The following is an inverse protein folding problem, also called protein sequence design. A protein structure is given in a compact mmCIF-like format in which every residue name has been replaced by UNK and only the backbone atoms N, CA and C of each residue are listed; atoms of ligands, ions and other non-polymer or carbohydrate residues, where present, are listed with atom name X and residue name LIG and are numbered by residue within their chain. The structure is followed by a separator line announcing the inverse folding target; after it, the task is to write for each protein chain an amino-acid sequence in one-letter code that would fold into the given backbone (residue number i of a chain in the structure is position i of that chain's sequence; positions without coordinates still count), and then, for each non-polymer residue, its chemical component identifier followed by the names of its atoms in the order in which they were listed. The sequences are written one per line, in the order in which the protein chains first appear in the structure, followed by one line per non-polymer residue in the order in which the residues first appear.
data_IF_932442643487
#
_entry.id   IF_932442643487
#
_cell.length_a   1.000
_cell.length_b   1.000
_cell.length_c   1.000
_cell.angle_alpha   90.00
_cell.angle_beta   90.00
_cell.angle_gamma   90.00
#
_symmetry.space_group_name_H-M   'P 1'
#
loop_
_entity.id
_entity.type
_entity.pdbx_description
1 polymer ?
#
# COMPACT_ATOMS: atom_id res chain seq x y z
N UNK A 1 5.01 11.14 -27.66
CA UNK A 1 4.73 12.54 -26.89
C UNK A 1 3.73 12.23 -26.20
N UNK A 2 2.75 11.28 -26.11
CA UNK A 2 1.71 10.99 -25.55
C UNK A 2 1.10 11.07 -24.04
N UNK A 3 2.37 11.19 -22.80
CA UNK A 3 2.14 11.05 -21.80
C UNK A 3 2.90 12.07 -21.19
N UNK A 4 3.71 13.31 -21.75
CA UNK A 4 4.14 13.96 -21.22
C UNK A 4 3.78 15.06 -20.20
N UNK A 5 2.54 14.91 -19.67
CA UNK A 5 1.76 15.36 -18.83
C UNK A 5 0.74 14.33 -18.22
N UNK A 6 1.31 12.95 -18.20
CA UNK A 6 0.34 12.45 -17.32
C UNK A 6 0.84 11.65 -16.28
N UNK A 7 -0.12 11.93 -14.79
CA UNK A 7 0.76 10.90 -13.68
C UNK A 7 0.89 9.94 -13.58
N UNK A 8 1.90 9.44 -14.03
CA UNK A 8 2.49 7.55 -14.37
C UNK A 8 2.65 7.24 -12.68
N UNK A 9 2.05 6.18 -12.35
CA UNK A 9 2.20 5.49 -10.97
C UNK A 9 3.00 3.86 -11.74
N UNK A 10 4.22 3.94 -10.79
CA UNK A 10 4.77 2.38 -11.18
C UNK A 10 4.55 2.08 -9.58
N UNK A 11 4.26 0.48 -10.06
CA UNK A 11 4.64 -0.42 -8.79
C UNK A 11 5.51 -1.30 -9.10
N UNK A 12 6.46 -1.65 -7.91
CA UNK A 12 7.35 -2.07 -7.75
C UNK A 12 7.24 -2.99 -6.71
N UNK A 13 8.50 -4.03 -6.28
CA UNK A 13 8.90 -4.51 -5.17
C UNK A 13 9.88 -4.03 -4.27
N UNK A 14 10.58 -2.92 -5.24
CA UNK A 14 11.37 -2.58 -4.58
C UNK A 14 12.79 -3.06 -4.13
N UNK A 15 13.16 -3.75 -4.73
CA UNK A 15 14.22 -4.42 -4.30
C UNK A 15 15.25 -4.27 -5.88
N UNK A 16 14.65 -3.83 -6.39
CA UNK A 16 15.79 -3.06 -8.19
C UNK A 16 15.50 -1.50 -7.83
N UNK A 17 16.26 -0.92 -8.17
CA UNK A 17 16.21 0.48 -8.67
C UNK A 17 15.59 0.87 -9.83
N UNK A 18 14.47 1.74 -10.26
CA UNK A 18 13.98 2.11 -11.47
C UNK A 18 15.02 2.82 -12.23
N UNK A 19 15.50 2.23 -13.47
CA UNK A 19 16.30 3.08 -14.45
C UNK A 19 15.96 5.07 -14.27
N UNK A 20 14.60 5.04 -14.35
CA UNK A 20 13.97 6.52 -14.21
C UNK A 20 12.79 6.51 -13.08
N UNK A 21 13.50 7.86 -12.68
CA UNK A 21 12.83 8.22 -10.91
C UNK A 21 11.02 8.56 -11.74
N UNK A 22 10.16 7.87 -11.25
CA UNK A 22 8.69 8.55 -11.57
C UNK A 22 8.30 9.32 -10.57
N UNK A 23 7.22 9.91 -10.49
CA UNK A 23 6.52 10.78 -10.06
C UNK A 23 6.12 10.59 -8.86
N UNK A 24 5.03 9.21 -9.07
CA UNK A 24 4.51 8.60 -7.58
C UNK A 24 4.89 7.03 -8.18
N UNK A 25 5.34 6.82 -6.48
CA UNK A 25 6.18 5.26 -6.67
C UNK A 25 4.87 4.28 -5.69
N UNK A 26 4.57 3.25 -5.82
CA UNK A 26 3.92 2.24 -5.24
C UNK A 26 4.92 1.27 -4.96
N UNK A 27 5.10 1.23 -3.86
CA UNK A 27 6.62 0.06 -3.46
C UNK A 27 5.78 -0.92 -2.32
N UNK A 28 5.64 -2.49 -2.88
CA UNK A 28 5.41 -3.37 -1.91
C UNK A 28 6.12 -3.69 -0.28
N UNK A 29 5.91 -2.93 0.54
CA UNK A 29 6.01 -2.42 2.14
C UNK A 29 6.26 -3.87 2.45
N UNK A 30 5.49 -4.87 2.28
CA UNK A 30 6.08 -6.41 3.12
C UNK A 30 7.67 -6.93 3.09
N UNK A 31 7.99 -6.42 2.03
CA UNK A 31 9.56 -6.86 1.43
C UNK A 31 10.18 -6.35 2.69
N UNK A 32 10.07 -4.98 3.11
CA UNK A 32 10.85 -4.78 4.48
C UNK A 32 11.33 -5.91 5.45
N UNK A 33 9.85 -7.22 6.08
CA UNK A 33 9.92 -8.36 7.10
C UNK A 33 10.65 -9.41 6.51
N UNK A 34 10.94 -9.04 5.54
CA UNK A 34 12.64 -10.47 4.76
C UNK A 34 13.70 -9.64 5.18
N UNK A 35 14.64 -10.10 6.12
CA UNK A 35 15.77 -9.94 6.65
C UNK A 35 16.51 -9.47 5.66
N UNK A 36 16.94 -10.34 4.23
CA UNK A 36 17.82 -10.26 3.14
C UNK A 36 17.48 -8.77 2.21
N UNK A 37 15.95 -8.69 2.72
CA UNK A 37 15.52 -7.55 1.09
C UNK A 37 15.68 -5.75 2.19
N UNK A 38 15.52 -6.36 3.79
CA UNK A 38 15.32 -4.76 4.28
C UNK A 38 16.53 -3.83 3.97
N UNK A 39 18.07 -3.97 3.78
CA UNK A 39 18.62 -3.24 3.88
C UNK A 39 18.49 -2.52 2.35
N UNK A 40 18.18 -3.31 1.40
CA UNK A 40 17.65 -3.20 0.05
C UNK A 40 16.49 -2.45 -0.15
N UNK A 41 16.11 -2.58 0.73
CA UNK A 41 14.36 -1.53 0.21
C UNK A 41 14.63 -0.41 0.90
N UNK A 42 15.28 -0.23 2.48
CA UNK A 42 15.53 1.05 3.13
C UNK A 42 16.36 2.06 1.87
N UNK A 43 17.89 1.30 1.27
CA UNK A 43 18.15 2.28 0.27
C UNK A 43 17.36 3.10 -0.43
N UNK A 44 16.75 2.02 -1.39
CA UNK A 44 15.94 1.97 -2.71
C UNK A 44 14.66 3.48 -1.98
N UNK A 45 14.08 3.05 -0.97
CA UNK A 45 13.14 4.15 -0.23
C UNK A 45 13.42 5.74 -0.19
N UNK A 46 15.24 5.69 -0.08
CA UNK A 46 15.91 7.05 0.48
C UNK A 46 16.40 7.16 -0.62
N UNK A 47 16.79 6.80 -1.63
CA UNK A 47 17.18 7.22 -3.12
C UNK A 47 15.82 7.79 -3.87
N UNK A 48 14.37 7.19 -3.61
CA UNK A 48 13.57 7.70 -4.54
C UNK A 48 13.31 8.85 -3.26
N UNK A 49 13.39 8.83 -2.01
CA UNK A 49 12.51 10.23 -1.74
C UNK A 49 13.94 11.46 -2.18
N UNK A 50 15.11 11.02 -1.58
CA UNK A 50 15.70 12.12 -2.03
C UNK A 50 15.61 12.99 -3.30
N UNK A 51 15.25 11.87 -4.47
CA UNK A 51 14.85 12.64 -5.87
C UNK A 51 13.23 13.20 -5.73
N UNK A 52 12.33 13.29 -4.44
CA UNK A 52 10.95 13.71 -4.46
C UNK A 52 9.87 13.26 -4.71
N UNK A 53 10.26 11.57 -5.56
CA UNK A 53 9.32 10.52 -5.59
C UNK A 53 8.39 10.91 -4.56
N UNK A 54 6.99 10.93 -5.04
CA UNK A 54 6.28 10.47 -3.69
C UNK A 54 5.79 8.83 -3.95
N UNK A 55 6.01 8.48 -2.41
CA UNK A 55 6.10 7.18 -2.03
C UNK A 55 4.91 7.20 -1.68
N UNK A 56 4.14 5.64 -1.70
CA UNK A 56 3.23 5.43 -1.13
C UNK A 56 3.41 3.59 -1.15
N UNK A 57 3.51 3.54 0.31
CA UNK A 57 4.04 2.09 1.02
C UNK A 57 2.40 0.92 0.67
N UNK A 58 2.52 0.32 0.33
CA UNK A 58 1.70 -1.00 0.15
C UNK A 58 1.91 -1.97 0.99
N UNK A 59 1.05 -2.78 1.76
CA UNK A 59 0.95 -3.65 2.78
C UNK A 59 -0.35 -4.61 2.86
N UNK A 60 -0.09 -5.92 1.90
CA UNK A 60 -0.37 -7.06 1.70
C UNK A 60 -0.72 -7.76 3.02
N UNK A 61 -1.92 -7.56 3.73
CA UNK A 61 -2.51 -8.50 4.71
C UNK A 61 -2.07 -9.85 4.33
N UNK A 62 -1.58 -10.78 4.97
CA UNK A 62 -1.28 -11.94 4.41
C UNK A 62 -1.18 -13.07 5.62
N UNK A 63 -1.33 -14.10 5.85
CA UNK A 63 -0.19 -15.19 7.28
C UNK A 63 0.31 -14.80 7.50
N UNK A 64 1.27 -14.31 6.16
CA UNK A 64 2.90 -14.12 7.06
C UNK A 64 2.66 -12.26 7.38
N UNK A 65 1.98 -11.51 7.47
CA UNK A 65 1.68 -10.17 7.94
C UNK A 65 1.08 -10.70 9.42
N UNK A 66 1.79 -10.40 10.87
CA UNK A 66 2.03 -10.44 12.11
C UNK A 66 1.41 -9.17 12.67
N UNK A 67 0.84 -9.01 13.57
CA UNK A 67 0.78 -7.69 14.69
C UNK A 67 2.05 -7.35 15.37
N UNK A 68 3.19 -7.87 15.35
CA UNK A 68 4.37 -7.61 15.67
C UNK A 68 5.00 -6.64 14.38
N UNK A 69 4.92 -6.95 13.03
CA UNK A 69 5.32 -6.16 12.01
C UNK A 69 4.60 -4.90 11.82
N UNK A 70 3.19 -4.37 12.89
CA UNK A 70 2.81 -3.31 12.29
C UNK A 70 3.59 -2.16 12.86
N UNK A 71 4.58 -2.60 14.48
CA UNK A 71 5.22 -1.30 14.76
C UNK A 71 6.14 -0.82 13.68
N UNK A 72 7.04 -2.00 12.77
CA UNK A 72 7.96 -1.39 11.84
C UNK A 72 7.32 -1.20 10.52
N UNK A 73 5.87 -1.40 10.17
CA UNK A 73 5.37 -0.75 8.97
C UNK A 73 4.99 0.36 9.34
N UNK A 74 4.74 0.67 10.50
CA UNK A 74 4.41 2.24 10.72
C UNK A 74 5.62 3.48 10.90
N UNK A 75 6.59 2.43 11.61
CA UNK A 75 7.92 3.63 11.92
C UNK A 75 8.83 4.02 10.04
N UNK A 76 8.81 2.68 8.92
CA UNK A 76 9.07 2.61 8.12
C UNK A 76 8.52 3.97 6.85
N UNK A 77 6.47 3.77 7.61
CA UNK A 77 5.60 5.13 6.65
C UNK A 77 5.85 6.27 6.79
N UNK A 78 6.44 6.60 8.40
CA UNK A 78 6.16 7.85 8.43
C UNK A 78 7.80 8.00 8.28
N UNK A 79 8.55 7.58 8.05
CA UNK A 79 10.32 7.92 7.55
C UNK A 79 10.19 8.39 6.11
N UNK A 80 9.37 7.38 5.22
CA UNK A 80 9.86 7.39 3.46
C UNK A 80 8.35 7.32 2.72
N UNK A 81 7.25 7.52 3.68
CA UNK A 81 5.88 7.97 3.00
C UNK A 81 4.68 8.85 2.83
N UNK A 82 4.28 9.25 1.91
CA UNK A 82 3.69 10.03 1.61
C UNK A 82 2.35 9.73 2.16
N UNK A 83 1.78 8.25 1.57
CA UNK A 83 0.82 7.52 1.65
C UNK A 83 0.89 6.09 1.80
N UNK A 84 0.04 5.43 2.31
CA UNK A 84 -0.11 3.63 2.30
C UNK A 84 -1.41 3.83 1.69
N UNK A 85 -0.95 2.54 1.32
CA UNK A 85 -1.52 1.00 0.76
C UNK A 85 -1.97 0.00 1.78
N UNK A 86 -3.16 -0.59 2.19
CA UNK A 86 -3.53 -1.45 2.84
C UNK A 86 -4.51 -2.12 1.79
N UNK A 87 -4.23 -3.63 1.27
CA UNK A 87 -5.35 -4.75 0.79
C UNK A 87 -4.87 -6.08 1.78
N UNK A 88 -6.15 -6.95 1.56
CA UNK A 88 -5.76 -8.13 2.02
C UNK A 88 -5.64 -9.13 0.85
N UNK A 89 -4.93 -10.19 0.65
CA UNK A 89 -4.88 -11.19 -0.26
C UNK A 89 -5.55 -12.08 -0.01
N UNK A 90 -6.15 -12.95 -1.11
CA UNK A 90 -7.31 -13.46 -1.12
C UNK A 90 -6.66 -14.80 -1.62
N UNK A 91 -6.88 -15.91 -0.93
CA UNK A 91 -8.64 -16.34 -0.37
C UNK A 91 -7.84 -16.06 1.19
N UNK A 92 -9.09 -15.60 2.00
CA UNK A 92 -9.08 -15.24 3.50
C UNK A 92 -8.88 -16.92 4.32
N UNK A 93 -7.35 -16.58 4.77
CA UNK A 93 -7.39 -17.95 5.60
C UNK A 93 -7.71 -17.95 7.00
N UNK A 94 -8.12 -18.88 7.44
CA UNK A 94 -8.96 -19.49 8.66
C UNK A 94 -7.58 -19.06 9.89
N UNK A 95 -8.18 -18.65 10.66
CA UNK A 95 -7.21 -18.40 12.19
C UNK A 95 -6.67 -17.04 11.95
N UNK A 96 -6.96 -15.96 11.22
CA UNK A 96 -6.19 -14.73 11.22
C UNK A 96 -7.41 -13.80 11.57
N UNK A 97 -6.90 -13.06 12.13
CA UNK A 97 -8.07 -11.55 12.11
C UNK A 97 -7.34 -10.68 11.56
N UNK A 98 -7.90 -11.11 10.42
CA UNK A 98 -7.44 -9.75 9.15
C UNK A 98 -8.26 -8.50 10.17
N UNK A 99 -9.49 -8.24 10.30
CA UNK A 99 -10.67 -7.22 10.56
C UNK A 99 -9.40 -6.52 11.46
N UNK A 100 -9.01 -7.22 12.43
CA UNK A 100 -8.35 -6.29 13.72
C UNK A 100 -6.98 -5.99 13.13
N UNK A 101 -5.91 -6.61 12.43
CA UNK A 101 -4.31 -6.21 12.23
C UNK A 101 -4.80 -5.05 11.22
N UNK A 102 -6.02 -5.01 10.33
CA UNK A 102 -6.33 -4.00 9.57
C UNK A 102 -6.74 -2.55 10.24
N UNK A 103 -7.24 -2.51 11.11
CA UNK A 103 -8.00 -1.39 11.94
C UNK A 103 -6.37 -1.17 12.92
N UNK A 104 -5.84 -1.79 13.38
CA UNK A 104 -4.68 -1.60 14.51
C UNK A 104 -3.72 -0.99 13.46
N UNK A 105 -3.31 -1.32 12.01
CA UNK A 105 -2.49 -0.72 11.26
C UNK A 105 -2.93 0.85 10.87
N UNK A 106 -3.90 0.91 10.45
CA UNK A 106 -4.87 1.83 10.01
C UNK A 106 -4.90 2.74 11.03
N UNK A 107 -5.37 2.42 12.60
CA UNK A 107 -5.63 3.53 13.52
C UNK A 107 -4.09 4.45 14.02
N UNK A 108 -2.37 3.47 13.94
CA UNK A 108 -1.23 4.01 14.02
C UNK A 108 -1.10 4.61 13.03
N UNK A 109 -1.33 4.27 11.89
CA UNK A 109 -0.67 4.97 10.75
C UNK A 109 -1.57 6.62 10.81
N UNK A 110 -2.91 6.67 11.14
CA UNK A 110 -3.75 7.49 11.34
C UNK A 110 -3.17 8.71 12.14
N UNK A 111 -2.90 7.95 13.03
CA UNK A 111 -1.93 8.95 14.92
C UNK A 111 -0.90 9.68 14.13
N UNK A 112 -0.30 9.37 13.13
CA UNK A 112 0.93 9.62 12.74
C UNK A 112 0.59 10.83 11.47
N UNK A 113 -0.84 11.00 10.83
CA UNK A 113 -0.64 12.02 9.79
C UNK A 113 -0.72 11.20 8.54
N UNK A 114 -0.48 10.14 8.64
CA UNK A 114 -0.45 9.51 7.39
C UNK A 114 -1.63 9.12 5.97
N UNK A 115 -2.08 9.39 5.19
CA UNK A 115 -3.24 8.82 4.52
C UNK A 115 -2.93 7.63 4.10
N UNK A 116 -4.67 7.05 4.75
CA UNK A 116 -4.25 5.71 4.61
C UNK A 116 -5.01 5.32 3.36
N UNK A 117 -5.33 4.42 1.95
CA UNK A 117 -6.23 3.71 1.52
C UNK A 117 -6.71 2.26 1.31
N UNK A 118 -7.78 1.88 1.83
CA UNK A 118 -7.68 0.65 2.09
C UNK A 118 -8.03 0.28 0.40
N UNK A 119 -7.14 -0.36 -0.79
CA UNK A 119 -7.24 -0.42 -2.01
C UNK A 119 -7.76 -1.51 -2.39
N UNK A 120 -8.26 -2.69 -1.39
CA UNK A 120 -8.99 -3.43 -2.43
C UNK A 120 -10.70 -3.86 -1.81
N UNK A 121 -11.10 -4.40 -2.58
CA UNK A 121 -12.79 -4.79 -2.25
C UNK A 121 -12.50 -5.50 -0.43
N UNK A 122 -12.79 -5.31 0.22
CA UNK A 122 -12.76 -5.92 1.76
C UNK A 122 -13.64 -6.26 2.40
N UNK A 123 -14.43 -7.57 2.74
CA UNK A 123 -15.77 -7.71 3.29
C UNK A 123 -15.68 -6.66 4.72
N UNK A 124 -17.00 -6.68 4.56
CA UNK A 124 -17.19 -5.65 6.15
C UNK A 124 -17.66 -6.42 7.18
N UNK A 125 -17.88 -7.96 6.77
CA UNK A 125 -17.82 -8.83 8.00
C UNK A 125 -16.70 -9.10 8.72
N UNK A 126 -15.52 -8.61 8.68
CA UNK A 126 -14.71 -8.83 9.14
C UNK A 126 -14.23 -7.45 10.14
N UNK A 127 -15.51 -6.72 9.74
CA UNK A 127 -14.98 -5.43 10.78
C UNK A 127 -16.53 -5.13 12.01
N UNK A 128 -16.33 -5.00 12.97
CA UNK A 128 -17.46 -4.54 13.88
C UNK A 128 -17.32 -2.95 13.61
N UNK A 129 -18.97 -3.02 13.60
CA UNK A 129 -19.54 -1.75 13.24
C UNK A 129 -18.92 -0.08 13.61
N UNK A 130 -17.91 -0.32 14.83
CA UNK A 130 -16.80 0.91 15.03
C UNK A 130 -15.53 0.74 13.94
N UNK A 131 -15.33 -0.19 14.10
CA UNK A 131 -14.02 -0.36 13.31
C UNK A 131 -14.57 -0.04 11.83
N UNK A 132 -15.52 -0.23 11.36
CA UNK A 132 -15.87 0.42 10.11
C UNK A 132 -16.13 1.61 9.69
N UNK A 133 -16.96 2.16 10.80
CA UNK A 133 -16.86 3.83 10.49
C UNK A 133 -15.58 4.47 10.49
N UNK A 134 -14.57 4.07 11.84
CA UNK A 134 -13.76 4.64 11.46
C UNK A 134 -12.90 4.23 10.00
N UNK A 135 -12.74 3.07 9.57
CA UNK A 135 -12.24 2.94 8.01
C UNK A 135 -12.77 3.46 7.27
N UNK A 136 -14.14 3.91 7.05
CA UNK A 136 -14.99 4.63 6.13
C UNK A 136 -14.41 5.78 5.83
N UNK A 137 -14.66 6.71 7.48
CA UNK A 137 -14.16 8.21 7.32
C UNK A 137 -12.91 8.35 7.24
N UNK A 138 -11.79 7.44 7.62
CA UNK A 138 -10.49 8.05 7.64
C UNK A 138 -9.69 6.95 7.18
N UNK A 139 -9.74 6.02 6.14
CA UNK A 139 -8.89 5.06 5.29
C UNK A 139 -9.25 4.83 4.34
N UNK A 140 -10.63 5.63 3.67
CA UNK A 140 -11.40 5.65 2.24
C UNK A 140 -11.44 3.64 2.09
N UNK A 141 -11.95 3.04 3.18
CA UNK A 141 -12.56 2.11 2.75
C UNK A 141 -14.10 2.01 2.20
N UNK A 142 -14.21 1.42 1.25
CA UNK A 142 -14.94 1.06 0.02
C UNK A 142 -15.66 -0.40 0.07
N UNK A 143 -17.38 -0.26 0.18
CA UNK A 143 -18.02 -1.32 0.08
C UNK A 143 -17.86 -1.49 -1.59
N UNK A 144 -17.62 -0.58 -2.45
CA UNK A 144 -17.99 -1.06 -3.49
C UNK A 144 -16.46 -0.71 -5.25
N UNK A 145 -16.84 -1.26 -5.66
CA UNK A 145 -15.44 -1.01 -6.29
C UNK A 145 -16.06 0.35 -7.74
N UNK A 146 -15.92 0.91 -7.52
CA UNK A 146 -16.00 2.05 -8.33
C UNK A 146 -14.68 2.64 -9.50
N UNK A 147 -14.37 1.73 -10.30
CA UNK A 147 -13.02 2.78 -11.01
C UNK A 147 -13.93 4.04 -11.73
N UNK A 148 -13.02 5.11 -11.56
CA UNK A 148 -12.79 6.39 -12.27
C UNK A 148 -12.47 5.36 -13.82
N UNK A 149 -13.07 6.33 -14.82
CA UNK A 149 -13.05 5.32 -16.33
C UNK A 149 -11.59 6.34 -16.92
N UNK A 150 -10.43 6.74 -16.26
CA UNK A 150 -9.35 7.18 -16.82
C UNK A 150 -8.12 6.72 -16.15
N UNK A 151 -7.65 5.66 -15.49
CA UNK A 151 -6.66 5.53 -15.08
C UNK A 151 -5.78 4.22 -15.35
N UNK A 152 -4.51 4.26 -15.75
CA UNK A 152 -3.76 3.65 -16.31
C UNK A 152 -2.85 2.85 -15.83
N UNK A 153 -2.66 1.44 -15.15
CA UNK A 153 -1.65 0.88 -14.39
C UNK A 153 -0.59 0.37 -15.23
N UNK A 154 0.73 0.16 -14.86
CA UNK A 154 1.26 -0.47 -15.66
C UNK A 154 2.09 -1.79 -14.99
N UNK A 155 2.51 -2.77 -15.33
CA UNK A 155 3.38 -3.97 -14.10
C UNK A 155 4.34 -4.14 -14.87
N UNK A 156 5.22 -4.09 -13.93
CA UNK A 156 6.55 -4.64 -14.38
C UNK A 156 7.22 -5.53 -14.98
N UNK A 157 5.85 -6.33 -16.13
CA UNK A 157 6.41 -7.07 -17.10
C UNK A 157 5.39 -6.34 -18.39
N UNK A 158 4.82 -5.07 -18.04
CA UNK A 158 5.01 -4.08 -19.22
C UNK A 158 3.72 -4.92 -19.82
N UNK A 159 3.06 -6.02 -19.70
CA UNK A 159 2.48 -6.57 -20.46
C UNK A 159 0.57 -7.09 -19.58
N UNK A 160 0.11 -6.99 -18.52
CA UNK A 160 -0.57 -7.32 -17.73
C UNK A 160 -0.86 -6.07 -17.05
N UNK A 161 -1.90 -5.90 -18.11
CA UNK A 161 -3.20 -4.51 -17.56
C UNK A 161 -4.35 -5.33 -16.47
N UNK A 162 -3.92 -5.05 -14.95
CA UNK A 162 -4.95 -5.49 -14.34
C UNK A 162 -5.95 -4.10 -14.00
N UNK A 163 -7.38 -4.74 -13.76
CA UNK A 163 -8.25 -3.56 -13.54
C UNK A 163 -8.68 -4.24 -11.91
N UNK A 164 -8.90 -2.49 -11.19
CA UNK A 164 -8.88 -2.64 -10.00
C UNK A 164 -7.89 -2.36 -8.93
N UNK A 165 -7.23 -1.03 -9.43
CA UNK A 165 -6.46 0.02 -7.86
C UNK A 165 -7.17 0.89 -8.18
N UNK A 166 -7.90 1.73 -7.61
CA UNK A 166 -8.50 3.05 -6.88
C UNK A 166 -6.93 3.76 -6.44
N UNK A 167 -7.35 4.89 -7.29
CA UNK A 167 -6.03 6.21 -7.37
C UNK A 167 -6.41 6.95 -6.53
#
# INVERSE_FOLDING_TARGET
MHNKDKYVNVFTNGVIPLKVIPNNLIINGNNIFNPELKNNIIWNLSFYKKNKAKIRLRFNITEIFKEENIQEAVMLSKQFADSVSISISYPIEKGIDYGKIIFELSTKLYSEFIPIVISRATPFCLFTQKQRDFLISNCKLKGKCSLPTNSLVINPDGQTIQPCVEL
#
